data_IF_815352908656
#
_entry.id   IF_815352908656
#
_cell.length_a   1.000
_cell.length_b   1.000
_cell.length_c   1.000
_cell.angle_alpha   90.00
_cell.angle_beta   90.00
_cell.angle_gamma   90.00
#
_symmetry.space_group_name_H-M   'P 1'
#
loop_
_entity.id
_entity.type
_entity.pdbx_description
1 polymer ?
#
# COMPACT_ATOMS: atom_id res chain seq x y z
N UNK A 1 5.87 13.26 -71.68
CA UNK A 1 6.41 12.26 -72.32
C UNK A 1 8.24 13.09 -71.82
N UNK A 2 8.48 13.61 -70.55
CA UNK A 2 10.37 13.75 -70.03
C UNK A 2 10.58 12.45 -70.16
N UNK A 3 11.74 11.87 -70.74
CA UNK A 3 13.07 10.95 -69.98
C UNK A 3 13.80 11.75 -70.59
N UNK A 4 14.81 11.84 -69.67
CA UNK A 4 16.32 11.82 -69.59
C UNK A 4 17.20 11.14 -68.59
N UNK A 5 17.31 10.07 -69.20
CA UNK A 5 18.53 9.09 -68.61
C UNK A 5 19.64 9.79 -67.72
N UNK A 6 20.02 9.72 -66.41
CA UNK A 6 21.44 9.60 -65.54
C UNK A 6 21.74 8.61 -64.58
N UNK A 7 22.42 7.37 -65.38
CA UNK A 7 22.80 6.48 -64.87
C UNK A 7 24.59 7.00 -64.59
N UNK A 8 25.34 6.84 -63.63
CA UNK A 8 26.60 6.17 -63.77
C UNK A 8 27.61 6.62 -62.51
N UNK A 9 27.56 5.36 -61.70
CA UNK A 9 28.91 5.39 -60.95
C UNK A 9 29.12 5.64 -59.58
N UNK A 10 29.61 4.73 -58.73
CA UNK A 10 30.51 3.94 -58.26
C UNK A 10 31.84 4.07 -57.83
N UNK A 11 31.67 3.36 -56.36
CA UNK A 11 32.99 3.75 -55.87
C UNK A 11 33.19 3.45 -54.43
N UNK A 12 32.89 2.73 -53.79
CA UNK A 12 33.71 1.13 -53.28
C UNK A 12 35.07 1.64 -52.27
N UNK A 13 34.86 1.38 -51.16
CA UNK A 13 36.32 0.96 -50.76
C UNK A 13 36.48 1.20 -49.11
N UNK A 14 36.43 0.53 -47.86
CA UNK A 14 37.69 -0.52 -46.98
C UNK A 14 38.25 -0.13 -45.75
N UNK A 15 37.46 -1.13 -44.97
CA UNK A 15 38.80 -0.55 -43.94
C UNK A 15 38.06 -0.97 -42.54
N UNK A 16 37.59 -2.57 -42.07
CA UNK A 16 38.31 -3.15 -41.49
C UNK A 16 38.23 -3.76 -40.16
N UNK A 17 38.02 -4.11 -39.18
CA UNK A 17 38.02 -4.21 -37.38
C UNK A 17 39.50 -4.53 -36.93
N UNK A 18 39.98 -4.05 -35.50
CA UNK A 18 40.46 -4.85 -35.07
C UNK A 18 41.20 -4.03 -33.28
N UNK A 19 40.55 -4.85 -32.47
CA UNK A 19 41.64 -4.98 -32.04
C UNK A 19 42.22 -4.14 -30.88
N UNK A 20 42.01 -4.06 -29.24
CA UNK A 20 42.75 -4.04 -28.31
C UNK A 20 42.57 -3.82 -26.56
N UNK A 21 42.23 -4.60 -26.16
CA UNK A 21 42.94 -5.76 -25.39
C UNK A 21 43.49 -5.17 -24.19
N UNK A 22 42.66 -6.69 -23.33
CA UNK A 22 43.57 -7.08 -21.97
C UNK A 22 43.33 -5.93 -20.41
N UNK A 23 42.66 -6.12 -19.39
CA UNK A 23 43.03 -7.40 -18.68
C UNK A 23 42.27 -7.25 -17.42
N UNK A 24 41.98 -8.47 -16.67
CA UNK A 24 41.55 -9.20 -15.48
C UNK A 24 41.77 -8.20 -14.10
N UNK A 25 40.84 -9.61 -13.46
CA UNK A 25 40.88 -9.74 -12.20
C UNK A 25 40.98 -9.21 -10.61
N UNK A 26 39.66 -9.37 -9.96
CA UNK A 26 39.57 -10.08 -8.81
C UNK A 26 38.10 -10.46 -8.84
N UNK A 27 38.06 -11.67 -8.92
CA UNK A 27 38.12 -12.54 -8.02
C UNK A 27 36.95 -12.38 -6.57
N UNK A 28 36.02 -12.72 -6.00
CA UNK A 28 35.14 -12.67 -4.75
C UNK A 28 33.86 -13.01 -4.72
N UNK A 29 33.03 -14.12 -5.10
CA UNK A 29 32.00 -14.87 -4.16
C UNK A 29 31.92 -15.33 -2.91
N UNK A 30 30.95 -16.60 -2.20
CA UNK A 30 29.72 -15.36 -1.37
C UNK A 30 30.25 -15.83 0.05
N UNK A 31 29.35 -15.26 1.19
CA UNK A 31 29.07 -15.61 2.45
C UNK A 31 27.97 -15.43 3.12
N UNK A 32 27.23 -15.73 3.27
CA UNK A 32 25.74 -15.72 4.61
C UNK A 32 25.82 -15.37 5.87
N UNK A 33 24.84 -14.98 6.67
CA UNK A 33 25.95 -15.28 7.79
C UNK A 33 24.84 -14.48 8.95
N UNK A 34 23.58 -15.01 9.01
CA UNK A 34 22.62 -14.11 9.85
C UNK A 34 23.25 -14.12 11.40
N UNK A 35 22.88 -12.96 12.20
CA UNK A 35 23.01 -13.26 13.54
C UNK A 35 23.17 -11.98 14.37
N UNK A 36 22.15 -11.22 14.43
CA UNK A 36 21.44 -10.88 16.11
C UNK A 36 22.14 -9.81 16.99
N UNK A 37 21.66 -8.92 17.43
CA UNK A 37 21.61 -7.85 18.68
C UNK A 37 22.63 -6.48 18.24
N UNK A 38 21.87 -5.27 18.62
CA UNK A 38 22.04 -4.46 19.51
C UNK A 38 20.56 -3.77 19.70
N UNK A 39 19.79 -3.66 20.07
CA UNK A 39 18.59 -2.70 21.08
C UNK A 39 19.28 -1.70 21.24
N UNK A 40 19.65 -0.68 21.25
CA UNK A 40 19.86 0.93 21.89
C UNK A 40 18.78 0.86 22.99
N UNK A 41 19.08 0.47 24.47
CA UNK A 41 18.11 1.07 25.26
C UNK A 41 18.77 2.55 25.08
N UNK A 42 17.83 4.00 24.48
CA UNK A 42 18.42 4.76 25.35
C UNK A 42 17.59 5.30 26.28
N UNK A 43 17.85 5.05 27.33
CA UNK A 43 17.11 5.20 28.62
C UNK A 43 17.94 6.42 29.20
N UNK A 44 16.88 8.02 28.84
CA UNK A 44 17.07 8.95 28.85
C UNK A 44 17.22 9.20 30.35
N UNK A 45 17.38 9.41 31.32
CA UNK A 45 17.38 9.94 32.88
C UNK A 45 17.09 11.32 32.72
N UNK A 46 15.70 11.32 32.65
CA UNK A 46 15.06 12.56 33.82
C UNK A 46 15.09 12.65 35.16
N UNK A 47 15.96 13.71 35.80
CA UNK A 47 16.02 13.23 37.47
C UNK A 47 15.06 14.35 38.16
N UNK A 48 14.23 12.73 38.58
CA UNK A 48 13.25 13.42 39.47
C UNK A 48 13.68 13.97 41.09
N UNK A 49 13.27 15.12 41.31
CA UNK A 49 13.60 16.24 42.32
C UNK A 49 12.85 15.49 43.44
N UNK A 50 13.04 14.72 44.94
CA UNK A 50 12.07 13.92 45.97
C UNK A 50 11.54 15.39 46.41
N UNK A 51 10.06 15.14 46.51
CA UNK A 51 9.47 15.47 47.42
C UNK A 51 7.95 16.51 46.40
N UNK A 52 6.78 15.51 46.63
CA UNK A 52 5.35 15.86 47.25
C UNK A 52 4.66 14.75 47.54
N UNK A 53 4.13 14.37 48.11
CA UNK A 53 2.88 13.32 48.38
C UNK A 53 1.83 14.07 47.68
N UNK A 54 1.00 12.66 46.70
CA UNK A 54 -0.34 12.83 46.64
C UNK A 54 -0.92 11.93 45.30
N UNK A 55 -1.24 10.69 45.51
CA UNK A 55 -2.26 9.83 44.48
C UNK A 55 -1.65 9.96 43.19
N UNK A 56 -0.79 8.49 43.16
CA UNK A 56 -0.25 7.44 41.94
C UNK A 56 -0.98 6.34 41.80
N UNK A 57 -2.65 6.41 41.51
CA UNK A 57 -3.07 5.45 41.14
C UNK A 57 -4.60 5.69 39.88
N UNK A 58 -4.10 6.83 39.03
CA UNK A 58 -3.81 7.22 37.30
C UNK A 58 -2.90 6.06 36.80
N UNK A 59 -4.01 5.03 37.28
CA UNK A 59 -3.78 3.96 35.85
C UNK A 59 -3.48 4.95 34.72
N UNK A 60 -2.55 4.63 33.63
CA UNK A 60 -3.18 5.00 32.16
C UNK A 60 -3.92 3.42 31.76
N UNK A 61 -4.86 3.61 31.93
CA UNK A 61 -5.97 3.26 31.59
C UNK A 61 -5.96 3.19 29.92
N UNK A 62 -5.24 1.67 29.21
CA UNK A 62 -5.31 1.90 27.88
C UNK A 62 -6.91 2.10 27.60
N UNK A 63 -6.79 3.34 26.57
CA UNK A 63 -8.20 3.31 25.76
C UNK A 63 -8.72 1.89 25.44
N UNK A 64 -9.72 1.98 26.09
CA UNK A 64 -10.60 0.25 26.21
C UNK A 64 -10.88 0.73 24.30
N UNK A 65 -10.75 0.00 23.78
CA UNK A 65 -11.27 -0.17 22.31
C UNK A 65 -12.33 0.13 22.52
N UNK A 66 -13.49 1.27 21.57
CA UNK A 66 -14.28 1.63 21.88
C UNK A 66 -15.07 0.52 21.10
N UNK A 67 -16.15 -0.22 21.71
CA UNK A 67 -17.29 -1.13 21.04
C UNK A 67 -18.07 -0.79 19.62
N UNK A 68 -17.11 -0.88 18.89
CA UNK A 68 -17.38 -0.73 17.31
C UNK A 68 -18.27 -1.50 17.07
N UNK A 69 -19.71 -0.63 17.12
CA UNK A 69 -21.33 -2.26 16.39
C UNK A 69 -20.72 -2.15 14.86
N UNK A 70 -19.90 -3.52 15.18
CA UNK A 70 -19.57 -3.83 13.03
C UNK A 70 -20.25 -4.58 13.17
N UNK A 71 -21.22 -4.83 12.79
CA UNK A 71 -22.33 -5.98 12.55
C UNK A 71 -21.79 -6.99 11.49
N UNK A 72 -21.57 -8.14 12.46
CA UNK A 72 -21.04 -9.88 11.71
C UNK A 72 -21.88 -9.26 10.46
N UNK A 73 -21.57 -9.71 9.42
CA UNK A 73 -21.56 -9.82 8.13
C UNK A 73 -22.43 -11.13 7.85
N UNK A 74 -23.40 -10.55 8.01
CA UNK A 74 -25.11 -11.51 7.51
C UNK A 74 -25.09 -11.22 6.01
N UNK A 75 -25.29 -10.06 5.75
CA UNK A 75 -25.48 -9.84 4.36
C UNK A 75 -24.62 -10.24 3.11
N UNK A 76 -24.82 -10.73 2.02
CA UNK A 76 -23.63 -10.87 0.80
C UNK A 76 -23.21 -10.00 0.40
N UNK A 77 -21.72 -10.13 0.64
CA UNK A 77 -20.79 -9.09 0.64
C UNK A 77 -20.76 -8.60 -0.93
N UNK A 78 -21.00 -7.44 -1.21
CA UNK A 78 -20.62 -7.16 -2.93
C UNK A 78 -19.06 -6.43 -2.51
N UNK A 79 -18.30 -7.48 -3.44
CA UNK A 79 -16.71 -7.08 -3.98
C UNK A 79 -16.52 -6.22 -5.24
N UNK A 80 -15.56 -5.50 -5.13
CA UNK A 80 -14.89 -4.83 -6.06
C UNK A 80 -14.20 -6.37 -7.21
N UNK A 81 -14.23 -5.70 -8.54
CA UNK A 81 -12.98 -6.59 -8.97
C UNK A 81 -12.33 -5.91 -9.61
N UNK A 82 -10.81 -6.69 -10.41
CA UNK A 82 -9.93 -6.09 -10.60
C UNK A 82 -10.00 -4.86 -11.86
N UNK A 83 -10.82 -5.43 -12.80
CA UNK A 83 -11.63 -4.80 -13.96
C UNK A 83 -12.07 -2.81 -13.56
N UNK A 84 -12.99 -3.32 -12.54
CA UNK A 84 -13.64 -2.11 -11.35
C UNK A 84 -12.58 -1.20 -10.46
N UNK A 85 -11.54 -1.73 -10.16
CA UNK A 85 -10.40 -0.87 -9.92
C UNK A 85 -9.67 -0.14 -11.13
N UNK A 86 -9.19 -0.68 -11.51
CA UNK A 86 -8.74 -0.31 -12.89
C UNK A 86 -9.22 0.84 -13.26
N UNK A 87 -10.73 0.82 -13.71
CA UNK A 87 -11.18 1.45 -14.12
C UNK A 87 -11.38 2.95 -13.43
N UNK A 88 -12.01 2.40 -12.14
CA UNK A 88 -11.80 3.75 -11.46
C UNK A 88 -9.95 4.67 -10.76
N UNK A 89 -9.03 3.81 -11.30
CA UNK A 89 -7.80 4.34 -11.11
C UNK A 89 -7.85 5.47 -11.99
N UNK A 90 -8.61 5.55 -13.54
CA UNK A 90 -8.48 6.65 -14.32
C UNK A 90 -8.86 7.94 -13.94
N UNK A 91 -10.04 7.44 -13.24
CA UNK A 91 -10.69 8.68 -12.45
C UNK A 91 -10.03 9.45 -11.14
N UNK A 92 -9.24 8.66 -10.28
CA UNK A 92 -8.77 8.65 -9.44
C UNK A 92 -7.05 9.38 -9.45
N UNK A 93 -6.23 8.93 -10.22
CA UNK A 93 -5.18 9.28 -10.48
C UNK A 93 -5.17 9.78 -11.93
N UNK A 94 -6.16 9.66 -12.61
CA UNK A 94 -6.07 10.35 -14.09
C UNK A 94 -5.42 9.91 -15.42
N UNK A 95 -4.84 10.21 -16.12
CA UNK A 95 -4.06 9.88 -17.39
C UNK A 95 -2.64 9.62 -17.19
N UNK A 96 -2.11 9.07 -15.71
CA UNK A 96 -1.00 8.75 -15.22
C UNK A 96 -1.18 7.57 -14.84
N UNK A 97 -2.46 7.17 -14.54
CA UNK A 97 -2.75 5.12 -14.42
C UNK A 97 -2.22 4.56 -14.74
N UNK A 98 -0.92 4.02 -14.30
CA UNK A 98 0.00 3.62 -15.33
C UNK A 98 0.32 2.49 -14.49
N UNK A 99 -0.69 0.71 -14.71
CA UNK A 99 -0.20 -0.39 -13.98
C UNK A 99 1.34 -0.66 -13.67
N UNK A 100 1.88 -0.70 -12.38
CA UNK A 100 3.41 -1.42 -12.59
C UNK A 100 3.10 -2.91 -12.82
N UNK A 101 2.61 -3.61 -11.84
CA UNK A 101 2.37 -4.96 -12.16
C UNK A 101 0.65 -5.35 -11.93
N UNK A 102 -0.28 -6.14 -12.95
CA UNK A 102 -1.36 -6.12 -12.83
C UNK A 102 -1.82 -7.54 -12.10
N UNK A 103 -1.03 -8.15 -11.63
CA UNK A 103 -0.69 -9.51 -10.72
C UNK A 103 -0.43 -9.02 -8.88
N UNK A 104 -0.07 -7.77 -9.20
CA UNK A 104 -0.31 -6.72 -7.42
C UNK A 104 -1.58 -6.60 -7.40
N UNK A 105 -2.06 -5.86 -8.27
CA UNK A 105 -3.29 -5.08 -8.52
C UNK A 105 -4.43 -6.41 -7.91
N UNK A 106 -4.32 -7.67 -8.74
CA UNK A 106 -5.42 -9.11 -8.49
C UNK A 106 -5.31 -9.17 -7.12
N UNK A 107 -4.15 -9.60 -6.30
CA UNK A 107 -3.27 -10.09 -5.23
C UNK A 107 -4.08 -8.90 -4.26
N UNK A 108 -4.59 -7.61 -4.28
CA UNK A 108 -5.18 -6.48 -3.71
C UNK A 108 -6.50 -6.60 -3.46
N UNK A 109 -6.91 -7.30 -4.52
CA UNK A 109 -8.19 -7.19 -4.73
C UNK A 109 -8.90 -8.56 -4.27
N UNK A 110 -8.04 -9.58 -4.43
CA UNK A 110 -8.86 -10.52 -4.06
C UNK A 110 -8.63 -10.92 -2.35
N UNK A 111 -7.45 -10.23 -1.65
CA UNK A 111 -7.16 -10.43 0.01
C UNK A 111 -8.37 -10.45 0.75
N UNK A 112 -9.40 -9.33 0.37
CA UNK A 112 -10.44 -9.68 1.62
C UNK A 112 -11.67 -10.94 1.01
N UNK A 113 -11.15 -11.68 0.65
CA UNK A 113 -11.82 -12.76 -0.23
C UNK A 113 -11.44 -13.51 0.88
N UNK A 114 -9.80 -13.57 1.31
CA UNK A 114 -9.00 -14.79 1.72
C UNK A 114 -9.46 -15.16 3.23
N UNK A 115 -9.71 -16.63 2.69
CA UNK A 115 -10.21 -17.79 3.79
C UNK A 115 -8.80 -18.37 4.68
N UNK A 116 -8.92 -18.96 5.79
CA UNK A 116 -7.56 -19.45 6.37
C UNK A 116 -8.42 -20.46 7.40
N UNK A 117 -8.03 -21.62 6.89
CA UNK A 117 -8.75 -23.18 7.97
C UNK A 117 -10.03 -23.06 7.38
N UNK A 118 -10.86 -22.66 6.84
CA UNK A 118 -12.36 -22.69 5.81
C UNK A 118 -12.96 -21.37 6.64
N UNK A 119 -12.48 -20.81 7.56
CA UNK A 119 -12.93 -19.78 8.16
C UNK A 119 -12.83 -17.97 7.44
N UNK A 120 -13.17 -17.05 7.83
CA UNK A 120 -13.05 -16.08 6.58
C UNK A 120 -11.94 -15.11 7.23
N UNK A 121 -11.06 -14.87 6.82
CA UNK A 121 -10.07 -14.05 7.82
C UNK A 121 -10.74 -12.80 7.96
N UNK A 122 -11.27 -12.21 7.22
CA UNK A 122 -11.39 -10.81 7.60
C UNK A 122 -13.53 -11.01 7.98
N UNK A 123 -13.75 -11.17 9.27
CA UNK A 123 -15.42 -11.02 9.33
C UNK A 123 -16.17 -9.86 9.24
N UNK A 124 -16.11 -9.17 9.39
CA UNK A 124 -16.27 -7.64 9.44
C UNK A 124 -16.00 -6.95 7.95
N UNK A 125 -17.02 -5.90 8.10
CA UNK A 125 -16.72 -5.35 6.09
C UNK A 125 -16.25 -4.44 6.05
N UNK A 126 -15.92 -3.93 7.56
CA UNK A 126 -14.74 -2.72 7.79
C UNK A 126 -12.99 -3.33 7.68
N UNK A 127 -12.99 -4.86 7.75
CA UNK A 127 -11.77 -5.52 7.94
C UNK A 127 -11.63 -5.83 6.95
N UNK A 128 -12.87 -6.34 5.91
CA UNK A 128 -12.33 -6.31 4.62
C UNK A 128 -11.81 -5.04 3.83
N UNK A 129 -12.61 -4.19 4.04
CA UNK A 129 -11.98 -2.83 3.39
C UNK A 129 -10.41 -2.69 4.21
N UNK A 130 -10.72 -2.90 5.18
CA UNK A 130 -9.16 -2.22 5.72
C UNK A 130 -8.16 -2.97 5.31
N UNK A 131 -7.93 -4.92 5.01
CA UNK A 131 -7.03 -5.74 3.61
C UNK A 131 -7.24 -5.38 2.51
N UNK A 132 -8.26 -4.27 1.86
CA UNK A 132 -8.46 -3.76 0.88
C UNK A 132 -7.20 -3.00 0.48
N UNK A 133 -7.37 -1.52 1.57
CA UNK A 133 -6.88 -0.44 1.18
C UNK A 133 -5.35 -0.97 1.70
N UNK A 134 -5.31 -1.73 2.92
CA UNK A 134 -3.88 -1.92 3.00
C UNK A 134 -2.97 -2.71 1.88
N UNK A 135 -3.42 -3.83 1.15
CA UNK A 135 -2.62 -4.53 -0.07
C UNK A 135 -2.69 -3.31 -0.80
N UNK A 136 -3.32 -2.32 -1.94
CA UNK A 136 -3.16 -1.30 -2.07
C UNK A 136 -2.05 -0.28 -2.16
N UNK A 137 -1.93 -0.09 -0.68
CA UNK A 137 -1.00 0.54 -0.41
C UNK A 137 0.36 0.22 -0.53
N UNK A 138 0.21 -1.16 0.37
CA UNK A 138 1.63 -1.69 0.60
C UNK A 138 2.15 -2.32 -0.49
N UNK A 139 1.45 -2.98 -1.58
CA UNK A 139 2.02 -3.89 -3.04
C UNK A 139 1.93 -2.69 -4.10
N UNK A 140 1.97 -1.46 -3.77
CA UNK A 140 2.03 -0.67 -5.11
C UNK A 140 2.15 -0.92 -6.41
N UNK A 141 0.50 -1.62 -6.61
CA UNK A 141 0.13 -2.18 -7.81
C UNK A 141 0.81 -0.97 -9.07
N UNK A 142 -0.05 0.55 -8.97
CA UNK A 142 0.37 1.51 -9.81
C UNK A 142 1.79 2.24 -9.36
N UNK A 143 1.96 2.57 -10.67
CA UNK A 143 3.37 3.95 -10.65
C UNK A 143 3.40 4.67 -9.61
N UNK A 144 2.36 5.45 -9.53
CA UNK A 144 2.04 6.42 -9.18
C UNK A 144 0.54 6.20 -8.61
N UNK A 145 0.17 6.98 -7.32
CA UNK A 145 -1.77 7.28 -6.58
C UNK A 145 -1.86 6.04 -6.32
N UNK A 146 -0.83 5.09 -5.45
CA UNK A 146 -1.67 3.87 -4.63
C UNK A 146 -2.34 4.56 -3.03
N UNK A 147 -1.72 5.45 -2.59
CA UNK A 147 -2.26 6.27 -1.51
C UNK A 147 -3.80 6.32 -1.90
N UNK A 148 -4.16 7.42 -2.95
CA UNK A 148 -5.22 7.80 -3.41
C UNK A 148 -6.29 6.68 -3.89
N UNK A 149 -5.54 5.75 -4.16
CA UNK A 149 -6.35 4.34 -4.96
C UNK A 149 -6.98 3.70 -4.02
N UNK A 150 -6.04 3.12 -2.88
CA UNK A 150 -6.05 2.45 -1.43
C UNK A 150 -7.54 3.15 -0.93
N UNK A 151 -7.92 4.66 -0.70
CA UNK A 151 -8.58 5.05 0.03
C UNK A 151 -9.85 5.05 -0.45
N UNK A 152 -9.57 4.95 -2.18
CA UNK A 152 -10.81 5.71 -3.14
C UNK A 152 -11.22 3.73 -3.30
N UNK A 153 -10.54 2.87 -3.07
CA UNK A 153 -11.33 1.56 -3.38
C UNK A 153 -11.74 1.13 -2.32
N UNK A 154 -11.15 1.74 -1.08
CA UNK A 154 -11.96 1.40 0.56
C UNK A 154 -13.15 2.17 0.26
N UNK A 155 -13.16 3.18 0.06
CA UNK A 155 -14.57 3.69 -0.19
C UNK A 155 -15.59 3.34 -0.75
N UNK A 156 -15.01 2.80 -2.12
CA UNK A 156 -15.90 2.23 -3.24
C UNK A 156 -16.46 1.35 -2.93
N UNK A 157 -15.80 0.29 -2.03
CA UNK A 157 -16.26 -1.00 -1.61
C UNK A 157 -17.37 -1.09 -0.29
N UNK A 158 -17.34 -0.40 0.49
CA UNK A 158 -17.99 0.30 1.70
C UNK A 158 -19.23 0.74 0.96
N UNK A 159 -19.35 1.90 0.16
CA UNK A 159 -20.75 2.21 -0.75
C UNK A 159 -21.30 1.31 -1.46
N UNK A 160 -20.58 0.28 -2.17
CA UNK A 160 -21.18 -0.76 -2.46
C UNK A 160 -21.55 -1.83 -1.86
N UNK A 161 -21.90 -1.42 -0.34
CA UNK A 161 -22.00 -2.48 0.68
C UNK A 161 -23.39 -1.71 1.27
N UNK A 162 -23.55 -0.24 0.69
CA UNK A 162 -24.44 0.37 1.71
C UNK A 162 -23.86 1.59 2.92
N UNK A 163 -22.74 1.47 2.96
CA UNK A 163 -22.17 2.13 3.79
C UNK A 163 -21.35 3.58 3.25
N UNK A 164 -21.46 4.15 3.91
CA UNK A 164 -20.66 5.85 3.05
C UNK A 164 -19.71 6.52 4.37
N UNK A 165 -18.64 6.39 4.16
CA UNK A 165 -17.66 7.05 5.24
C UNK A 165 -17.78 8.32 4.43
N UNK A 166 -18.34 8.82 6.12
CA UNK A 166 -18.49 10.59 6.57
C UNK A 166 -17.79 11.19 7.12
N UNK A 167 -16.01 11.21 6.58
CA UNK A 167 -15.74 11.84 7.90
C UNK A 167 -15.87 13.57 7.89
N UNK A 168 -15.93 14.06 8.95
CA UNK A 168 -16.54 15.66 9.48
C UNK A 168 -15.27 16.47 8.74
N UNK A 169 -13.79 16.09 8.80
CA UNK A 169 -12.92 16.63 8.18
C UNK A 169 -12.29 16.07 6.71
N UNK A 170 -11.17 16.45 6.12
CA UNK A 170 -10.44 15.88 5.54
C UNK A 170 -9.39 15.05 6.14
N UNK A 171 -9.19 15.64 7.30
CA UNK A 171 -7.63 15.27 8.31
C UNK A 171 -7.94 14.19 8.56
N UNK A 172 -8.70 13.42 9.30
CA UNK A 172 -8.59 12.15 9.85
C UNK A 172 -8.02 10.88 8.93
N UNK A 173 -8.82 11.43 7.74
CA UNK A 173 -9.22 10.32 6.35
C UNK A 173 -7.47 10.86 5.94
N UNK A 174 -6.83 11.79 5.57
CA UNK A 174 -6.13 11.71 4.65
C UNK A 174 -4.29 11.30 5.86
N UNK A 175 -4.46 11.20 7.29
CA UNK A 175 -4.04 10.92 8.44
C UNK A 175 -3.53 9.37 8.78
N UNK A 176 -4.69 8.44 8.24
CA UNK A 176 -5.23 7.16 7.97
C UNK A 176 -4.13 6.86 6.61
N UNK A 177 -4.58 7.32 5.81
CA UNK A 177 -4.04 6.77 4.28
C UNK A 177 -2.44 6.98 4.50
N UNK A 178 -1.99 7.90 5.28
CA UNK A 178 -0.53 8.49 5.31
C UNK A 178 -0.47 7.28 6.05
N UNK A 179 -0.38 6.76 7.24
CA UNK A 179 0.24 6.40 8.53
C UNK A 179 0.23 4.91 7.73
N UNK A 180 -1.02 4.19 7.30
CA UNK A 180 -0.53 3.10 5.97
C UNK A 180 -0.37 3.24 5.59
N UNK A 181 0.41 3.83 4.49
CA UNK A 181 1.70 4.41 3.69
C UNK A 181 3.35 4.14 4.19
N UNK A 182 3.42 4.89 5.42
CA UNK A 182 4.53 4.58 6.34
C UNK A 182 4.70 2.72 7.02
N UNK A 183 3.73 2.26 6.36
CA UNK A 183 3.95 0.50 6.76
C UNK A 183 3.83 -0.02 8.34
N UNK A 184 3.70 1.01 9.35
CA UNK A 184 3.21 1.00 10.68
C UNK A 184 2.25 0.50 10.82
N UNK A 185 0.83 -0.21 10.00
CA UNK A 185 -0.08 0.28 10.60
C UNK A 185 -0.84 -1.31 9.97
N UNK A 186 -1.05 -2.55 10.91
CA UNK A 186 -1.80 -3.68 10.50
C UNK A 186 -3.33 -3.41 10.03
N UNK A 187 -4.09 -4.68 9.35
CA UNK A 187 -4.76 -4.54 9.30
C UNK A 187 -6.38 -4.39 10.34
N UNK A 188 -6.41 -4.69 11.40
CA UNK A 188 -6.77 -4.30 12.64
C UNK A 188 -6.69 -2.57 13.31
N UNK A 189 -5.83 -2.07 13.28
CA UNK A 189 -5.86 -1.18 13.16
C UNK A 189 -6.32 -0.22 12.31
N UNK A 190 -6.03 -0.65 10.92
CA UNK A 190 -7.40 0.36 9.77
C UNK A 190 -8.11 0.19 9.76
N UNK A 191 -8.70 -1.44 10.49
CA UNK A 191 -10.37 -1.30 11.00
C UNK A 191 -10.91 -0.44 11.54
N UNK A 192 -10.23 -0.13 13.11
CA UNK A 192 -10.57 0.55 14.19
C UNK A 192 -10.54 2.03 13.54
N UNK A 193 -9.49 2.21 12.72
CA UNK A 193 -9.53 3.72 12.25
C UNK A 193 -11.14 4.28 11.15
N UNK A 194 -11.44 3.56 10.62
CA UNK A 194 -12.51 3.51 9.34
C UNK A 194 -13.19 3.36 10.53
N UNK A 195 -13.60 2.44 11.08
CA UNK A 195 -14.60 2.06 12.41
C UNK A 195 -15.08 3.97 12.89
N UNK A 196 -14.15 4.57 13.39
CA UNK A 196 -13.98 6.18 14.10
C UNK A 196 -14.49 6.89 12.94
N UNK A 197 -14.48 7.08 12.14
CA UNK A 197 -14.98 7.64 10.67
C UNK A 197 -16.30 7.44 10.48
N UNK A 198 -16.92 6.04 10.58
CA UNK A 198 -18.28 6.08 10.54
C UNK A 198 -19.14 6.53 11.79
N UNK A 199 -18.44 6.51 13.02
CA UNK A 199 -19.56 6.87 13.96
C UNK A 199 -19.47 8.18 14.52
N UNK A 200 -18.77 9.42 13.17
CA UNK A 200 -18.47 10.69 13.76
C UNK A 200 -19.48 11.59 13.15
N UNK A 201 -20.52 10.53 11.84
CA UNK A 201 -22.12 11.10 11.36
C UNK A 201 -23.08 11.26 12.14
#
# INVERSE_FOLDING_TARGET
MHGDDDSTRAGRARGDPARRGRDRRHLGEPGGGDRDRRVALAAGRRTCRPGLRRDRHRTCRPAAPARHGVTAVTAAVVYLTVEQVAAGAKHIIGAHAILRDPGLLASAVHRPRTEVFGVEAYPTLLGKAAALMHSLVSNHPYVDGNKRMGWAAAEAFLRLNGHTLRPDSDDPAFELVMDVAKGGMEVPEIEQRLGALFDAA
#
